data_IF_258353773384
#
_entry.id   IF_258353773384
#
_cell.length_a   1.000
_cell.length_b   1.000
_cell.length_c   1.000
_cell.angle_alpha   90.00
_cell.angle_beta   90.00
_cell.angle_gamma   90.00
#
_symmetry.space_group_name_H-M   'P 1'
#
loop_
_entity.id
_entity.type
_entity.pdbx_description
1 polymer ?
#
# COMPACT_ATOMS: atom_id res chain seq x y z
N UNK A 1 6.59 38.90 14.81
CA UNK A 1 6.97 37.71 14.58
C UNK A 1 8.06 37.27 13.45
N UNK A 2 9.07 37.40 12.70
CA UNK A 2 10.23 37.48 12.09
C UNK A 2 9.73 36.15 11.56
N UNK A 3 9.35 36.48 9.89
CA UNK A 3 9.59 34.85 8.99
C UNK A 3 10.64 34.12 8.44
N UNK A 4 10.19 33.13 8.90
CA UNK A 4 11.39 31.77 8.84
C UNK A 4 12.05 31.41 7.21
N UNK A 5 12.74 32.16 7.26
CA UNK A 5 14.04 31.68 6.26
C UNK A 5 13.76 30.84 5.75
N UNK A 6 13.56 30.79 4.02
CA UNK A 6 13.36 29.54 3.36
C UNK A 6 14.95 29.59 3.01
N UNK A 7 15.34 28.32 2.78
CA UNK A 7 16.59 27.53 1.85
C UNK A 7 16.25 27.90 0.69
N UNK A 8 17.03 28.42 0.02
CA UNK A 8 17.20 28.44 -1.20
C UNK A 8 18.32 27.76 -2.16
N UNK A 9 17.61 27.21 -3.08
CA UNK A 9 18.40 26.32 -4.18
C UNK A 9 18.23 24.99 -3.85
N UNK A 10 17.43 24.20 -4.58
CA UNK A 10 17.42 22.99 -5.71
C UNK A 10 16.76 22.72 -6.38
N UNK A 11 17.62 22.98 -7.52
CA UNK A 11 17.01 22.57 -9.35
C UNK A 11 17.05 21.34 -9.59
N UNK A 12 16.06 20.43 -8.99
CA UNK A 12 14.92 19.16 -9.06
C UNK A 12 13.35 19.89 -9.38
N UNK A 13 13.54 19.47 -10.60
CA UNK A 13 12.17 19.03 -10.75
C UNK A 13 10.85 18.64 -10.95
N UNK A 14 10.83 17.96 -9.00
CA UNK A 14 9.68 17.38 -8.49
C UNK A 14 9.20 18.37 -7.84
N UNK A 15 8.09 18.63 -8.12
CA UNK A 15 7.35 19.25 -7.30
C UNK A 15 7.35 18.74 -5.97
N UNK A 16 7.92 19.58 -4.79
CA UNK A 16 7.95 19.31 -3.76
C UNK A 16 6.20 19.23 -2.98
N UNK A 17 6.51 17.80 -2.58
CA UNK A 17 4.87 17.73 -1.94
C UNK A 17 4.86 17.81 -0.44
N UNK A 18 4.63 18.91 0.13
CA UNK A 18 4.04 19.44 1.23
C UNK A 18 3.85 18.32 2.36
N UNK A 19 2.91 17.36 1.87
CA UNK A 19 2.50 16.30 2.98
C UNK A 19 3.58 15.13 2.86
N UNK A 20 5.06 14.72 2.19
CA UNK A 20 5.56 13.92 2.70
C UNK A 20 7.03 15.04 3.16
N UNK A 21 6.98 13.96 4.56
CA UNK A 21 8.20 14.83 5.10
C UNK A 21 9.42 14.74 4.51
N UNK A 22 10.53 15.74 4.60
CA UNK A 22 11.54 15.59 4.06
C UNK A 22 12.53 14.41 4.55
N UNK A 23 12.54 13.70 5.48
CA UNK A 23 13.13 12.67 6.17
C UNK A 23 12.59 11.21 5.27
N UNK A 24 11.46 11.33 4.20
CA UNK A 24 10.74 10.19 4.14
C UNK A 24 11.54 9.92 2.53
N UNK A 25 12.71 11.40 2.07
CA UNK A 25 13.39 11.17 1.35
C UNK A 25 15.02 9.94 1.40
N UNK A 26 15.37 9.66 2.66
CA UNK A 26 16.11 9.10 3.38
C UNK A 26 16.55 7.70 2.56
N UNK A 27 17.77 7.58 1.91
CA UNK A 27 18.27 6.26 1.58
C UNK A 27 17.74 4.77 2.58
N UNK A 28 17.63 3.91 1.64
CA UNK A 28 17.20 2.79 2.54
C UNK A 28 15.57 2.58 3.08
N UNK A 29 14.71 3.24 2.60
CA UNK A 29 13.13 3.16 2.97
C UNK A 29 12.91 2.04 1.99
N UNK A 30 11.69 0.96 2.24
CA UNK A 30 11.19 0.17 1.76
C UNK A 30 10.82 0.64 0.06
N UNK A 31 10.91 -0.16 -0.98
CA UNK A 31 10.88 0.22 -2.18
C UNK A 31 10.02 -1.09 -2.78
N UNK A 32 8.76 -1.21 -3.69
CA UNK A 32 8.20 -2.18 -3.73
C UNK A 32 8.02 -2.06 -5.47
N UNK A 33 8.02 -3.58 -5.95
CA UNK A 33 7.94 -3.56 -7.16
C UNK A 33 6.34 -4.04 -7.41
N UNK A 34 5.68 -3.83 -8.27
CA UNK A 34 4.02 -4.16 -8.61
C UNK A 34 3.61 -4.40 -9.79
N UNK A 35 3.05 -5.25 -10.49
CA UNK A 35 2.52 -5.38 -11.71
C UNK A 35 0.91 -5.57 -11.21
N UNK A 36 0.52 -4.91 -12.31
CA UNK A 36 -1.36 -4.94 -12.41
C UNK A 36 -1.77 -4.98 -14.01
N UNK A 37 -3.45 -4.94 -13.81
CA UNK A 37 -3.71 -4.92 -14.85
C UNK A 37 -3.27 -3.79 -15.71
N UNK A 38 -3.31 -3.64 -17.07
CA UNK A 38 -3.35 -2.34 -17.71
C UNK A 38 -4.90 -1.63 -18.38
N UNK A 39 -5.98 -2.38 -18.02
CA UNK A 39 -7.30 -1.89 -18.44
C UNK A 39 -8.31 -1.93 -17.37
N UNK A 40 -9.38 -1.43 -17.33
CA UNK A 40 -10.69 -2.44 -16.75
C UNK A 40 -11.16 -3.80 -17.22
N UNK A 41 -10.66 -4.34 -18.37
CA UNK A 41 -10.92 -5.57 -18.68
C UNK A 41 -9.97 -6.61 -18.38
N UNK A 42 -9.19 -6.04 -17.76
CA UNK A 42 -7.77 -6.92 -16.89
C UNK A 42 -6.69 -7.73 -18.12
N UNK A 43 -6.62 -6.86 -18.82
CA UNK A 43 -5.30 -7.57 -19.59
C UNK A 43 -4.14 -6.94 -17.95
N UNK A 44 -3.07 -8.21 -18.15
CA UNK A 44 -2.10 -7.81 -17.06
C UNK A 44 -0.82 -7.11 -17.95
N UNK A 45 -0.42 -5.90 -17.18
CA UNK A 45 0.73 -5.51 -17.48
C UNK A 45 2.05 -6.12 -16.93
N UNK A 46 2.75 -6.31 -17.69
CA UNK A 46 4.28 -6.96 -16.87
C UNK A 46 5.26 -6.43 -16.98
N UNK A 47 5.18 -5.38 -17.06
CA UNK A 47 6.28 -4.02 -16.81
C UNK A 47 6.00 -3.81 -14.82
N UNK A 48 7.05 -4.03 -14.26
CA UNK A 48 6.93 -3.39 -13.05
C UNK A 48 6.80 -2.12 -12.59
N UNK A 49 6.41 -1.24 -11.44
CA UNK A 49 5.85 -0.33 -11.22
C UNK A 49 6.34 -0.34 -9.79
N UNK A 50 7.29 0.91 -9.86
CA UNK A 50 8.10 1.00 -8.49
C UNK A 50 6.82 2.03 -7.45
N UNK A 51 7.03 1.57 -6.29
CA UNK A 51 6.07 1.98 -5.36
C UNK A 51 7.15 2.31 -4.05
N UNK A 52 7.00 3.31 -3.38
CA UNK A 52 8.10 3.96 -2.06
C UNK A 52 6.72 4.18 -1.21
N UNK A 53 7.64 4.21 0.02
CA UNK A 53 6.61 4.69 0.99
C UNK A 53 6.08 5.92 0.88
N UNK A 54 6.68 6.89 0.17
CA UNK A 54 6.14 8.45 -0.25
C UNK A 54 4.81 8.00 -1.20
N UNK A 55 4.40 6.99 -1.68
CA UNK A 55 3.73 6.96 -2.54
C UNK A 55 2.36 6.14 -1.46
N UNK A 56 2.98 5.50 -0.44
CA UNK A 56 2.00 5.14 0.65
C UNK A 56 1.00 5.96 1.59
N UNK A 57 1.92 7.03 1.91
CA UNK A 57 1.95 8.28 2.50
C UNK A 57 0.73 9.29 1.83
N UNK A 58 0.54 9.31 0.94
CA UNK A 58 -0.08 9.73 -0.78
C UNK A 58 -1.32 8.99 -0.57
N UNK A 59 -1.18 7.36 -0.53
CA UNK A 59 -2.72 7.22 -0.49
C UNK A 59 -3.67 6.99 0.66
N UNK A 60 -2.42 6.86 1.97
CA UNK A 60 -3.12 7.23 3.15
C UNK A 60 -3.71 8.64 3.72
N UNK A 61 -2.68 9.37 3.22
CA UNK A 61 -3.14 10.37 3.47
C UNK A 61 -2.33 11.58 4.22
N UNK A 62 -1.49 10.53 5.28
CA UNK A 62 -0.13 11.34 6.07
C UNK A 62 0.47 10.12 6.22
N UNK A 63 1.97 10.38 7.11
CA UNK A 63 2.99 9.65 7.49
C UNK A 63 2.99 9.58 9.10
N UNK A 64 3.14 8.22 9.42
CA UNK A 64 2.51 7.57 10.81
C UNK A 64 2.98 6.81 11.24
N UNK A 65 3.41 6.39 12.52
CA UNK A 65 4.15 5.02 12.82
C UNK A 65 3.64 3.46 12.28
N UNK A 66 2.07 3.85 12.37
CA UNK A 66 1.35 2.35 11.57
C UNK A 66 1.50 2.15 10.35
N UNK A 67 1.58 3.23 9.39
CA UNK A 67 2.27 2.92 7.92
C UNK A 67 3.28 2.81 7.50
N UNK A 68 4.18 3.16 8.47
CA UNK A 68 5.74 2.87 8.39
C UNK A 68 6.01 1.44 8.92
N UNK A 69 5.66 1.23 9.69
CA UNK A 69 5.82 -0.38 10.48
C UNK A 69 4.58 -1.38 9.55
N UNK A 70 3.75 -0.98 8.93
CA UNK A 70 3.33 -1.82 7.63
C UNK A 70 3.95 -2.34 6.64
N UNK A 71 4.83 -1.22 6.18
CA UNK A 71 5.93 -1.27 5.02
C UNK A 71 6.89 -1.88 5.19
N UNK A 72 7.52 -1.95 6.63
CA UNK A 72 8.51 -2.54 6.80
C UNK A 72 7.89 -4.16 7.80
N UNK A 73 6.81 -4.89 7.51
CA UNK A 73 6.58 -5.79 7.67
C UNK A 73 6.19 -6.52 6.21
N UNK A 74 5.35 -5.57 5.57
CA UNK A 74 5.78 -6.25 4.40
C UNK A 74 6.88 -6.09 3.46
N UNK A 75 7.55 -5.53 3.46
CA UNK A 75 8.71 -5.32 2.93
C UNK A 75 9.61 -6.78 3.13
N UNK A 76 9.89 -7.21 4.78
CA UNK A 76 10.10 -8.36 5.32
C UNK A 76 9.36 -9.82 4.88
N UNK A 77 7.91 -9.23 4.39
CA UNK A 77 7.13 -10.71 4.05
C UNK A 77 7.35 -10.63 2.40
N UNK A 78 7.97 -9.44 1.30
CA UNK A 78 8.18 -9.30 0.00
C UNK A 78 9.56 -10.25 0.06
N UNK A 79 10.21 -10.08 0.70
CA UNK A 79 11.58 -10.57 0.41
C UNK A 79 12.13 -12.17 1.09
N UNK A 80 10.92 -12.75 1.79
CA UNK A 80 10.87 -13.94 2.18
C UNK A 80 10.05 -14.65 1.04
N UNK A 81 8.90 -14.20 0.89
CA UNK A 81 7.79 -14.90 0.04
C UNK A 81 8.35 -14.79 -1.00
N UNK A 82 8.78 -13.59 -2.18
CA UNK A 82 8.92 -13.74 -3.58
C UNK A 82 10.08 -13.20 -4.02
N UNK A 83 11.24 -13.10 -3.00
CA UNK A 83 12.39 -12.08 -3.31
C UNK A 83 12.44 -10.77 -3.98
N UNK A 84 13.08 -10.90 -5.15
CA UNK A 84 13.14 -10.23 -6.02
C UNK A 84 11.97 -10.05 -7.84
N UNK A 85 10.84 -11.48 -7.07
CA UNK A 85 9.72 -10.93 -8.08
C UNK A 85 9.04 -10.00 -7.91
N UNK A 86 8.04 -9.10 -8.35
CA UNK A 86 7.47 -7.89 -7.98
C UNK A 86 6.14 -8.93 -7.89
N UNK A 87 5.40 -7.91 -7.09
CA UNK A 87 3.98 -8.29 -6.55
C UNK A 87 2.83 -8.02 -7.87
N UNK A 88 2.26 -9.00 -7.54
CA UNK A 88 1.14 -9.37 -8.88
C UNK A 88 0.00 -9.43 -8.34
N UNK A 89 -0.66 -7.98 -8.07
CA UNK A 89 -1.63 -7.24 -7.72
C UNK A 89 -2.95 -7.67 -7.89
N UNK A 90 -2.90 -8.36 -8.94
CA UNK A 90 -3.96 -9.22 -9.86
C UNK A 90 -4.60 -10.94 -9.19
N UNK A 91 -3.04 -11.44 -8.52
CA UNK A 91 -2.76 -12.56 -7.80
C UNK A 91 -2.62 -12.85 -6.27
N UNK A 92 -3.49 -12.09 -5.46
CA UNK A 92 -2.99 -11.78 -4.60
C UNK A 92 -4.27 -11.83 -3.65
N UNK A 93 -4.27 -12.34 -2.61
CA UNK A 93 -5.46 -12.25 -1.40
C UNK A 93 -4.83 -12.02 -0.30
N UNK A 94 -5.11 -10.39 0.99
CA UNK A 94 -4.36 -9.93 1.74
C UNK A 94 -5.24 -10.53 2.67
N UNK A 95 -4.38 -10.47 4.08
CA UNK A 95 -5.74 -10.52 5.52
C UNK A 95 -3.85 -8.88 6.43
N UNK A 96 -5.33 -8.44 7.03
CA UNK A 96 -4.39 -7.15 7.73
C UNK A 96 -5.41 -6.92 9.10
N UNK A 97 -5.06 -6.40 9.90
CA UNK A 97 -6.24 -5.82 11.52
C UNK A 97 -6.64 -4.69 10.92
N UNK A 98 -7.88 -4.64 11.05
CA UNK A 98 -8.88 -3.21 11.02
C UNK A 98 -8.04 -2.07 11.47
N UNK A 99 -7.31 -1.77 10.56
CA UNK A 99 -6.53 -0.07 10.95
C UNK A 99 -6.44 0.49 9.67
N UNK A 100 -6.78 1.91 9.26
CA UNK A 100 -6.23 2.40 8.35
C UNK A 100 -5.31 2.38 7.85
N UNK A 101 -3.84 2.24 8.62
CA UNK A 101 -2.46 2.17 8.25
C UNK A 101 -2.26 0.76 7.63
N UNK A 102 -3.00 -0.69 8.40
CA UNK A 102 -2.51 -1.75 7.64
C UNK A 102 -2.86 -1.53 6.96
N UNK A 103 -4.33 -1.22 6.89
CA UNK A 103 -5.16 -1.87 5.83
C UNK A 103 -5.24 -1.32 4.84
N UNK A 104 -4.25 0.37 4.62
CA UNK A 104 -3.46 1.21 3.19
C UNK A 104 -2.78 0.57 2.08
N UNK A 105 -1.86 0.18 3.43
CA UNK A 105 -0.62 -0.72 2.91
C UNK A 105 -1.42 -1.99 2.30
N UNK A 106 -1.74 -3.11 2.99
CA UNK A 106 -2.33 -4.22 2.02
C UNK A 106 -2.75 -3.88 1.24
N UNK A 107 -3.91 -3.22 0.85
CA UNK A 107 -4.22 -2.72 -0.22
C UNK A 107 -3.96 -2.01 -1.54
N UNK A 108 -2.68 -1.30 -1.19
CA UNK A 108 -2.24 -0.37 -2.10
C UNK A 108 -1.34 -1.62 -2.47
N UNK A 109 -0.37 -1.90 -1.89
CA UNK A 109 0.91 -2.85 -2.37
C UNK A 109 0.11 -3.93 -3.31
N UNK A 110 -0.65 -4.79 -2.44
CA UNK A 110 -1.57 -6.00 -3.03
C UNK A 110 -2.95 -6.44 -3.95
N UNK A 111 -2.88 -5.10 -4.35
CA UNK A 111 -4.24 -4.74 -5.10
C UNK A 111 -5.46 -5.43 -4.64
N UNK A 112 -5.42 -5.33 -3.27
CA UNK A 112 -6.43 -6.47 -2.18
C UNK A 112 -7.82 -5.68 -2.10
N UNK A 113 -9.06 -5.76 -2.38
CA UNK A 113 -10.56 -5.28 -2.44
C UNK A 113 -11.20 -5.97 -1.13
N UNK A 114 -11.17 -5.19 -0.67
CA UNK A 114 -12.61 -6.06 1.02
C UNK A 114 -13.74 -6.22 -0.10
N UNK A 115 -14.37 -5.23 -0.74
CA UNK A 115 -15.45 -5.79 -1.92
C UNK A 115 -15.01 -6.74 -3.03
N UNK A 116 -14.07 -6.99 -3.32
CA UNK A 116 -14.03 -8.33 -4.01
C UNK A 116 -13.63 -9.83 -3.02
N UNK A 117 -13.34 -9.61 -1.77
CA UNK A 117 -12.62 -10.90 -0.76
C UNK A 117 -11.70 -10.53 -0.89
N UNK A 118 -10.97 -10.23 -1.80
CA UNK A 118 -8.74 -10.31 -1.95
C UNK A 118 -8.18 -9.16 -0.93
N UNK A 119 -9.13 -8.50 -0.10
CA UNK A 119 -8.88 -8.08 1.30
C UNK A 119 -9.52 -8.76 2.09
N UNK A 120 -9.10 -8.98 3.58
CA UNK A 120 -9.95 -10.03 4.68
C UNK A 120 -9.46 -8.97 5.77
N UNK A 121 -9.97 -9.03 6.60
CA UNK A 121 -10.00 -8.38 8.36
C UNK A 121 -10.04 -9.49 9.04
N UNK A 122 -8.35 -9.49 10.12
CA UNK A 122 -8.51 -9.73 10.95
C UNK A 122 -8.02 -9.38 12.04
N UNK A 123 -9.05 -9.25 13.20
CA UNK A 123 -8.43 -8.39 14.44
C UNK A 123 -7.31 -8.41 15.25
N UNK A 124 -7.24 -10.07 15.08
CA UNK A 124 -5.94 -10.77 16.33
C UNK A 124 -4.52 -10.46 15.20
N UNK A 125 -4.78 -10.59 14.17
CA UNK A 125 -3.73 -10.43 13.50
C UNK A 125 -2.19 -9.58 14.11
N UNK A 126 -2.60 -8.36 14.66
CA UNK A 126 -1.77 -7.58 15.17
C UNK A 126 -1.16 -6.48 14.37
N UNK A 127 0.12 -5.80 14.39
CA UNK A 127 1.29 -5.52 13.23
C UNK A 127 2.04 -6.15 12.04
N UNK A 128 0.98 -7.12 11.40
CA UNK A 128 1.80 -8.03 10.53
C UNK A 128 0.56 -8.44 9.53
N UNK A 129 0.84 -9.16 8.84
CA UNK A 129 -0.11 -9.41 7.04
C UNK A 129 0.56 -11.27 6.83
N UNK A 130 -1.41 -11.35 6.22
CA UNK A 130 -0.99 -12.59 5.50
C UNK A 130 -1.47 -12.41 4.22
N UNK A 131 -0.46 -12.99 3.27
CA UNK A 131 -0.72 -13.19 2.06
C UNK A 131 -0.89 -14.47 1.41
N UNK A 132 -1.71 -14.40 0.20
CA UNK A 132 -1.91 -15.47 -0.43
C UNK A 132 -1.66 -15.31 -1.93
N UNK A 133 -0.98 -16.59 -2.57
CA UNK A 133 -0.69 -16.10 -4.11
C UNK A 133 -2.45 -17.01 -4.51
N UNK A 134 -3.32 -16.50 -5.10
CA UNK A 134 -4.21 -17.08 -5.49
C UNK A 134 -3.93 -18.26 -6.69
N UNK A 135 -3.07 -18.40 -7.57
CA UNK A 135 -2.59 -19.42 -8.95
C UNK A 135 -1.79 -20.19 -7.91
N UNK A 136 -1.44 -20.19 -6.96
CA UNK A 136 -0.53 -21.40 -6.41
C UNK A 136 -1.08 -21.65 -4.82
N UNK A 137 -1.49 -20.98 -4.28
CA UNK A 137 -2.32 -21.21 -2.69
C UNK A 137 -1.21 -20.96 -2.16
N UNK A 138 0.04 -20.60 -2.50
CA UNK A 138 0.68 -20.46 -1.07
C UNK A 138 0.68 -18.74 -0.25
N UNK A 139 0.50 -19.28 0.91
CA UNK A 139 0.34 -18.41 2.00
C UNK A 139 1.55 -17.84 2.91
N UNK A 140 1.66 -17.09 3.09
CA UNK A 140 2.99 -16.42 4.08
C UNK A 140 2.30 -15.38 5.00
N UNK A 141 2.85 -15.24 6.13
CA UNK A 141 2.81 -14.37 7.39
C UNK A 141 3.71 -14.06 7.29
N UNK A 142 3.70 -12.67 8.00
CA UNK A 142 5.01 -11.25 8.75
C UNK A 142 4.17 -11.25 9.79
N UNK A 143 4.98 -11.07 11.05
CA UNK A 143 4.46 -10.89 12.24
C UNK A 143 5.58 -9.97 13.04
N UNK A 144 5.20 -8.55 13.72
CA UNK A 144 6.50 -7.65 14.40
C UNK A 144 6.57 -8.34 15.29
N UNK A 145 8.14 -8.32 16.33
CA UNK A 145 7.94 -9.07 17.08
C UNK A 145 7.40 -7.97 18.27
N UNK A 146 7.14 -8.86 19.86
CA UNK A 146 6.75 -8.72 20.46
C UNK A 146 7.21 -7.33 20.98
N UNK A 147 6.67 -6.53 21.58
CA UNK A 147 7.38 -5.16 22.61
C UNK A 147 8.19 -4.24 21.09
N UNK A 148 7.93 -4.79 20.31
CA UNK A 148 9.07 -3.75 19.31
C UNK A 148 8.72 -2.08 19.47
N UNK A 149 7.03 -1.91 18.95
CA UNK A 149 6.74 -1.36 19.13
C UNK A 149 6.43 -0.70 20.92
N UNK A 150 6.49 0.46 21.30
CA UNK A 150 6.16 0.20 22.78
C UNK A 150 5.17 0.28 23.24
N UNK A 151 4.67 -0.36 24.35
CA UNK A 151 3.47 -0.87 24.84
C UNK A 151 2.93 0.56 25.19
N UNK A 152 3.90 1.95 26.12
CA UNK A 152 3.36 2.81 26.39
C UNK A 152 2.52 3.45 25.51
N UNK A 153 3.49 3.87 24.02
CA UNK A 153 2.60 4.31 23.28
C UNK A 153 1.72 3.77 22.48
N UNK A 154 1.21 2.47 22.48
CA UNK A 154 0.18 1.93 21.88
C UNK A 154 -0.74 1.59 23.00
N UNK A 155 -0.96 2.02 24.45
CA UNK A 155 -1.68 2.33 25.48
C UNK A 155 -2.08 3.90 25.14
N UNK A 156 -1.34 4.73 24.69
CA UNK A 156 -1.89 6.26 24.65
C UNK A 156 -2.39 6.26 23.42
N UNK A 157 -2.62 5.28 22.46
CA UNK A 157 -3.08 5.37 21.47
C UNK A 157 -4.65 4.94 21.66
N UNK A 158 -4.85 3.77 22.35
CA UNK A 158 -6.17 3.14 22.52
C UNK A 158 -6.44 3.95 23.68
N UNK A 159 -5.94 5.01 24.60
CA UNK A 159 -6.57 5.68 25.12
C UNK A 159 -7.11 7.26 24.33
N UNK A 160 -6.79 7.75 23.49
CA UNK A 160 -6.88 8.61 22.30
C UNK A 160 -8.18 8.29 22.10
N UNK A 161 -8.68 6.91 21.82
CA UNK A 161 -9.66 6.30 21.11
C UNK A 161 -10.88 6.76 22.03
N UNK A 162 -10.65 6.80 23.84
CA UNK A 162 -11.78 6.76 24.52
C UNK A 162 -12.25 8.16 25.11
N UNK A 163 -13.31 7.86 25.04
CA UNK A 163 -14.35 8.95 25.29
C UNK A 163 -14.05 9.64 26.88
N UNK A 164 -13.08 8.91 27.48
CA UNK A 164 -12.95 9.11 29.08
C UNK A 164 -12.29 10.17 29.46
N UNK A 165 -11.86 11.27 28.41
CA UNK A 165 -10.97 12.47 28.44
C UNK A 165 -11.25 13.63 27.87
N UNK A 166 -11.03 14.70 28.76
CA UNK A 166 -11.53 16.03 28.41
C UNK A 166 -11.26 16.59 27.18
N UNK A 167 -11.31 16.96 26.08
CA UNK A 167 -10.82 18.00 25.19
C UNK A 167 -9.27 18.75 24.87
N UNK A 168 -9.65 19.00 26.22
CA UNK A 168 -8.11 19.93 26.46
C UNK A 168 -6.78 18.19 27.04
N UNK A 169 -7.50 17.62 27.88
CA UNK A 169 -6.74 16.11 28.43
C UNK A 169 -6.50 15.19 26.75
N UNK A 170 -7.21 15.08 26.17
CA UNK A 170 -6.85 14.85 24.81
C UNK A 170 -5.45 15.41 23.96
N UNK A 171 -6.10 16.11 23.91
CA UNK A 171 -4.97 17.51 23.27
C UNK A 171 -3.38 17.52 23.48
N UNK A 172 -3.26 17.53 25.35
CA UNK A 172 -2.17 17.13 25.57
C UNK A 172 -1.49 15.69 26.00
N UNK A 173 -2.34 14.52 25.56
CA UNK A 173 -2.35 13.39 25.23
C UNK A 173 -1.62 12.89 23.83
N UNK A 174 -1.95 13.53 23.30
CA UNK A 174 -1.95 13.50 21.17
C UNK A 174 -0.78 14.53 21.38
N UNK A 175 -0.65 15.45 21.94
CA UNK A 175 1.05 15.95 21.56
C UNK A 175 2.22 15.23 22.13
N UNK A 176 2.14 14.69 22.85
CA UNK A 176 3.07 13.80 23.85
C UNK A 176 3.00 12.08 23.01
N UNK A 177 2.15 11.83 22.46
CA UNK A 177 2.21 10.81 21.70
C UNK A 177 2.60 10.85 19.81
N UNK A 178 2.35 12.36 19.41
CA UNK A 178 2.95 12.24 18.82
C UNK A 178 4.58 12.87 18.58
N UNK A 179 5.15 13.26 19.75
CA UNK A 179 6.62 13.29 19.79
C UNK A 179 6.99 12.06 20.54
N UNK A 180 6.63 11.21 21.15
CA UNK A 180 6.73 9.61 21.12
C UNK A 180 7.51 8.80 20.18
N UNK A 181 5.92 8.76 19.29
CA UNK A 181 5.72 8.19 17.87
C UNK A 181 7.03 8.35 17.43
N UNK A 182 7.06 9.58 17.00
CA UNK A 182 7.85 10.23 16.07
C UNK A 182 9.96 9.74 16.56
N UNK A 183 9.96 10.39 17.71
CA UNK A 183 10.78 10.02 18.14
C UNK A 183 11.37 8.26 18.33
N UNK A 184 10.31 7.44 18.76
CA UNK A 184 10.55 5.64 18.47
C UNK A 184 11.08 5.35 16.88
N UNK A 185 9.97 6.24 16.03
CA UNK A 185 10.15 6.00 14.84
C UNK A 185 11.92 6.55 13.79
N UNK A 186 12.31 7.14 14.39
CA UNK A 186 13.33 8.09 13.70
C UNK A 186 14.65 7.10 14.66
N UNK A 187 14.34 6.51 15.89
CA UNK A 187 15.72 5.93 16.59
C UNK A 187 15.46 4.38 16.43
N UNK A 188 14.56 3.98 15.93
CA UNK A 188 14.20 2.30 15.91
C UNK A 188 13.74 1.70 14.92
N UNK A 189 12.74 2.51 14.13
CA UNK A 189 12.12 1.82 12.99
C UNK A 189 12.62 2.28 11.51
N UNK A 190 13.03 3.65 11.37
CA UNK A 190 14.22 4.13 10.12
C UNK A 190 15.33 3.35 10.39
N UNK A 191 16.21 3.29 11.29
CA UNK A 191 17.59 2.92 10.78
C UNK A 191 17.51 1.37 11.15
N UNK A 192 16.56 0.53 11.29
CA UNK A 192 16.50 -0.97 11.11
C UNK A 192 15.99 -1.46 9.66
N UNK A 193 16.59 -2.88 9.46
CA UNK A 193 16.25 -3.10 8.80
C UNK A 193 15.16 -4.20 8.82
N UNK A 194 14.00 -4.25 7.66
CA UNK A 194 12.73 -5.35 8.01
C UNK A 194 12.98 -6.42 8.68
N UNK A 195 13.58 -7.05 8.31
CA UNK A 195 13.77 -8.60 8.76
C UNK A 195 14.83 -8.79 10.47
N UNK A 196 14.95 -7.54 10.74
CA UNK A 196 15.30 -7.40 12.04
C UNK A 196 13.96 -7.50 13.22
N UNK A 197 13.40 -7.01 13.06
CA UNK A 197 11.99 -7.07 13.64
C UNK A 197 10.66 -7.35 13.02
N UNK A 198 11.08 -7.95 12.12
CA UNK A 198 9.66 -8.40 11.06
C UNK A 198 9.74 -9.88 10.90
N UNK A 199 9.42 -10.83 11.40
CA UNK A 199 9.40 -12.23 10.97
C UNK A 199 8.54 -13.04 9.63
N UNK A 200 8.67 -13.38 8.65
CA UNK A 200 7.71 -14.03 7.62
C UNK A 200 8.17 -15.61 7.85
N UNK A 201 7.00 -15.72 7.65
CA UNK A 201 6.75 -17.34 7.24
C UNK A 201 6.31 -17.76 6.25
N UNK A 202 6.28 -18.98 5.58
CA UNK A 202 5.50 -19.78 5.18
C UNK A 202 4.21 -20.20 5.86
N UNK A 203 2.92 -20.31 5.74
CA UNK A 203 1.55 -21.28 6.61
C UNK A 203 1.81 -22.67 5.22
N UNK A 204 1.45 -23.52 6.38
CA UNK A 204 0.86 -24.62 5.97
C UNK A 204 -0.36 -24.96 5.66
N UNK A 205 -0.80 -24.39 6.36
CA UNK A 205 -2.65 -24.18 6.36
C UNK A 205 -2.66 -22.79 5.99
N UNK A 206 -4.01 -22.51 5.59
CA UNK A 206 -4.72 -21.01 5.62
C UNK A 206 -5.82 -21.46 5.68
N UNK A 207 -6.98 -20.59 6.27
CA UNK A 207 -8.15 -20.68 6.37
C UNK A 207 -8.22 -18.69 6.52
N UNK A 208 -8.82 -18.26 5.63
CA UNK A 208 -9.09 -16.57 5.69
C UNK A 208 -10.02 -16.45 6.07
N UNK A 209 -10.51 -15.03 7.32
CA UNK A 209 -11.24 -15.09 7.78
C UNK A 209 -12.76 -14.46 6.37
N UNK A 210 -14.11 -14.65 7.06
CA UNK A 210 -14.71 -14.52 5.48
C UNK A 210 -14.44 -13.29 5.07
N UNK A 211 -15.04 -13.36 4.01
CA UNK A 211 -15.36 -11.52 2.84
C UNK A 211 -16.56 -11.17 3.71
N UNK A 212 -16.24 -9.35 3.71
CA UNK A 212 -17.09 -8.78 4.05
C UNK A 212 -18.24 -9.11 2.83
N UNK A 213 -17.45 -8.80 1.70
CA UNK A 213 -18.36 -9.16 0.34
C UNK A 213 -17.64 -9.87 -0.69
N UNK A 214 -18.27 -10.75 -1.75
CA UNK A 214 -17.78 -11.87 -2.67
C UNK A 214 -19.13 -11.59 -3.72
N UNK A 215 -17.70 -10.49 -4.56
CA UNK A 215 -18.39 -9.54 -5.60
C UNK A 215 -16.99 -9.95 -6.75
N UNK A 216 -17.68 -10.92 -7.57
CA UNK A 216 -16.47 -10.78 -8.52
C UNK A 216 -15.95 -9.94 -9.12
N UNK A 217 -14.33 -9.95 -9.29
CA UNK A 217 -13.28 -9.01 -9.78
C UNK A 217 -13.50 -8.89 -11.36
N UNK A 218 -13.81 -8.17 -11.69
CA UNK A 218 -14.10 -7.80 -13.10
C UNK A 218 -12.48 -7.34 -14.00
N UNK A 219 -12.26 -5.81 -12.92
CA UNK A 219 -11.13 -6.06 -13.81
C UNK A 219 -9.10 -7.01 -13.82
N UNK A 220 -9.71 -7.80 -13.63
CA UNK A 220 -8.52 -9.17 -14.14
C UNK A 220 -9.28 -10.17 -14.79
N UNK A 221 -10.27 -9.99 -15.27
CA UNK A 221 -10.83 -10.93 -16.07
C UNK A 221 -9.94 -11.65 -17.59
N UNK A 222 -9.37 -10.68 -18.14
CA UNK A 222 -8.60 -10.92 -19.09
C UNK A 222 -7.05 -11.24 -18.67
N UNK A 223 -6.87 -11.30 -17.63
CA UNK A 223 -5.12 -11.79 -17.11
C UNK A 223 -4.10 -12.23 -17.92
N UNK A 224 -4.76 -12.81 -18.38
CA UNK A 224 -3.86 -14.36 -19.36
C UNK A 224 -3.85 -13.66 -20.79
N UNK A 225 -4.91 -13.06 -21.10
CA UNK A 225 -5.20 -12.55 -22.89
C UNK A 225 -3.58 -11.59 -22.81
N UNK A 226 -2.60 -12.22 -24.06
CA UNK A 226 -1.58 -11.55 -23.99
C UNK A 226 -1.81 -10.76 -25.22
N UNK A 227 -1.16 -9.17 -24.73
CA UNK A 227 -1.79 -8.16 -25.79
C UNK A 227 -1.28 -8.02 -27.18
N UNK A 228 -1.73 -7.91 -27.81
CA UNK A 228 -1.44 -7.85 -29.44
C UNK A 228 -0.22 -7.40 -29.24
N UNK A 229 0.62 -7.91 -30.79
CA UNK A 229 1.97 -7.85 -30.78
C UNK A 229 2.42 -6.49 -31.14
N UNK A 230 1.57 -5.91 -31.42
CA UNK A 230 2.16 -4.63 -32.01
C UNK A 230 1.23 -3.11 -31.41
N UNK A 231 0.30 -3.82 -30.18
CA UNK A 231 -0.68 -2.31 -29.54
C UNK A 231 0.61 -1.32 -29.19
N UNK A 232 1.10 -0.18 -29.45
CA UNK A 232 1.64 0.73 -28.27
C UNK A 232 0.95 0.69 -27.13
N UNK A 233 1.56 0.50 -25.75
CA UNK A 233 1.00 0.91 -24.94
C UNK A 233 0.70 2.33 -24.27
N UNK A 234 -0.87 2.79 -23.71
CA UNK A 234 -0.59 4.12 -23.67
C UNK A 234 0.13 4.61 -22.27
N UNK A 235 1.33 3.96 -21.80
CA UNK A 235 1.84 3.64 -20.92
C UNK A 235 3.46 3.52 -21.53
N UNK A 236 3.37 3.86 -23.18
CA UNK A 236 4.67 4.13 -23.60
C UNK A 236 5.31 5.23 -23.33
N UNK A 237 6.56 6.43 -22.35
CA UNK A 237 7.13 6.49 -22.58
C UNK A 237 7.40 7.34 -23.74
N UNK A 238 7.33 6.91 -25.47
CA UNK A 238 7.75 7.54 -26.01
C UNK A 238 6.25 7.80 -26.98
N UNK A 239 5.54 7.59 -26.55
CA UNK A 239 3.77 8.68 -26.70
C UNK A 239 3.94 10.14 -26.47
N UNK A 240 4.69 10.79 -26.21
CA UNK A 240 4.55 12.27 -27.10
C UNK A 240 3.76 12.43 -27.99
N UNK A 241 3.84 11.28 -29.21
CA UNK A 241 3.11 11.53 -30.35
C UNK A 241 1.52 11.90 -29.79
N UNK A 242 0.87 12.88 -30.14
CA UNK A 242 -0.12 13.22 -30.31
C UNK A 242 -1.19 12.22 -30.72
N UNK A 243 -2.26 11.67 -29.31
CA UNK A 243 -2.84 9.93 -29.48
C UNK A 243 -3.59 10.58 -30.47
N UNK A 244 -4.13 9.20 -31.09
CA UNK A 244 -5.05 9.37 -32.18
C UNK A 244 -6.16 10.18 -31.61
N UNK A 245 -6.79 10.76 -32.76
CA UNK A 245 -8.02 11.97 -32.48
C UNK A 245 -8.76 10.49 -32.48
N UNK A 246 -9.60 11.02 -31.56
CA UNK A 246 -11.00 10.04 -30.79
C UNK A 246 -11.54 10.04 -31.54
N UNK A 247 -12.35 9.01 -32.03
CA UNK A 247 -13.31 8.81 -33.73
C UNK A 247 -14.59 9.51 -33.22
N UNK A 248 -14.84 10.44 -34.21
CA UNK A 248 -15.90 10.95 -34.03
C UNK A 248 -17.07 10.72 -33.29
N UNK A 249 -17.40 11.28 -32.24
CA UNK A 249 -18.43 10.48 -31.22
C UNK A 249 -19.59 10.74 -32.11
N UNK A 250 -19.99 10.37 -33.17
CA UNK A 250 -21.43 10.04 -34.14
C UNK A 250 -21.23 8.91 -34.11
N UNK A 251 -20.28 7.85 -34.31
CA UNK A 251 -19.84 6.46 -34.66
C UNK A 251 -19.99 5.77 -33.34
N UNK A 252 -19.95 5.93 -32.03
CA UNK A 252 -20.09 4.81 -31.11
C UNK A 252 -21.71 4.65 -30.82
N UNK A 253 -22.44 5.55 -30.91
CA UNK A 253 -24.19 5.50 -30.88
C UNK A 253 -24.86 4.70 -31.93
N UNK A 254 -24.04 4.49 -33.17
CA UNK A 254 -24.87 3.74 -33.89
C UNK A 254 -24.10 2.09 -33.34
N UNK A 255 -23.68 1.68 -33.08
CA UNK A 255 -22.77 0.33 -33.08
C UNK A 255 -23.18 -0.44 -31.82
N UNK A 256 -23.82 0.45 -30.58
CA UNK A 256 -24.84 -0.11 -29.38
C UNK A 256 -25.80 0.10 -29.52
N UNK A 257 -26.64 0.76 -30.36
CA UNK A 257 -28.03 0.75 -29.90
C UNK A 257 -28.92 -0.24 -30.44
N UNK A 258 -27.95 -1.72 -31.27
CA UNK A 258 -28.50 -2.84 -31.93
C UNK A 258 -28.36 -3.62 -30.40
N UNK A 259 -29.12 -3.39 -29.40
CA UNK A 259 -29.12 -4.79 -28.31
C UNK A 259 -30.15 -6.05 -28.78
N UNK A 260 -29.73 -6.48 -27.87
CA UNK A 260 -30.79 -8.13 -28.82
C UNK A 260 -32.11 -8.01 -28.11
#
# INVERSE_FOLDING_TARGET
MPAADQPAGSTGTGRHQWYVPAWLEVPGLPVFEVIDTRSAQGRLDHRPKRVTVADLVLFHGHACDGLLRGAWAMRALCDAAFGAAPLDRSDLLAVSRNSPCLGDVAAYLTGGRARFGTHRLDPDLGAGFQIQALSTRQTWEVREDEGYFPPLIAAWEAALLGEQFSPDSKRELLAVHEAAQWDWVRQHLLPSRPADHYHARRLEAFDPPPALLDAPRTDTLNRVIPPPAQAASPYDPDLDAPGPTPPDSGSWTAQYAAGP
#
